data_IF_804512720343
#
_entry.id   IF_804512720343
#
_cell.length_a   1.000
_cell.length_b   1.000
_cell.length_c   1.000
_cell.angle_alpha   90.00
_cell.angle_beta   90.00
_cell.angle_gamma   90.00
#
_symmetry.space_group_name_H-M   'P 1'
#
loop_
_entity.id
_entity.type
_entity.pdbx_description
1 polymer ?
#
# COMPACT_ATOMS: atom_id res chain seq x y z
N UNK A 1 -35.70 -38.19 -48.28
CA UNK A 1 -35.41 -39.68 -47.96
C UNK A 1 -34.49 -39.96 -46.51
N UNK A 2 -35.55 -39.72 -46.03
CA UNK A 2 -36.15 -41.65 -45.18
C UNK A 2 -34.92 -42.02 -44.16
N UNK A 3 -35.17 -42.24 -42.79
CA UNK A 3 -35.26 -42.83 -41.94
C UNK A 3 -33.98 -44.10 -41.87
N UNK A 4 -33.80 -44.32 -40.06
CA UNK A 4 -34.45 -44.52 -39.12
C UNK A 4 -33.29 -44.80 -38.35
N UNK A 5 -33.23 -44.89 -37.55
CA UNK A 5 -33.21 -44.93 -35.73
C UNK A 5 -32.44 -46.67 -35.65
N UNK A 6 -31.89 -46.76 -34.32
CA UNK A 6 -31.81 -48.34 -33.81
C UNK A 6 -31.18 -47.17 -32.24
N UNK A 7 -31.65 -47.99 -31.51
CA UNK A 7 -31.43 -47.67 -29.77
C UNK A 7 -31.01 -48.96 -29.44
N UNK A 8 -29.20 -48.82 -28.76
CA UNK A 8 -29.05 -49.81 -28.28
C UNK A 8 -28.87 -49.57 -26.81
N UNK A 9 -29.66 -50.17 -25.77
CA UNK A 9 -29.73 -50.23 -24.07
C UNK A 9 -28.80 -50.69 -23.79
N UNK A 10 -27.59 -50.41 -23.01
CA UNK A 10 -26.65 -51.49 -22.69
C UNK A 10 -26.46 -50.76 -20.75
N UNK A 11 -26.84 -51.12 -19.81
CA UNK A 11 -26.99 -51.08 -18.60
C UNK A 11 -25.33 -51.59 -17.91
N UNK A 12 -24.88 -50.51 -18.14
CA UNK A 12 -23.51 -50.60 -16.90
C UNK A 12 -23.43 -49.87 -15.25
N UNK A 13 -22.98 -51.18 -15.17
CA UNK A 13 -22.72 -51.44 -13.31
C UNK A 13 -22.29 -49.87 -12.86
N UNK A 14 -22.69 -49.31 -12.07
CA UNK A 14 -22.01 -48.24 -11.03
C UNK A 14 -21.20 -48.74 -10.43
N UNK A 15 -20.00 -48.58 -10.59
CA UNK A 15 -18.93 -48.77 -9.08
C UNK A 15 -19.23 -47.39 -8.18
N UNK A 16 -19.11 -47.30 -6.96
CA UNK A 16 -19.22 -46.16 -6.29
C UNK A 16 -17.47 -45.09 -6.79
N UNK A 17 -17.66 -44.47 -7.38
CA UNK A 17 -15.82 -43.83 -7.37
C UNK A 17 -16.30 -42.82 -5.48
N UNK A 18 -15.15 -43.49 -4.61
CA UNK A 18 -15.16 -43.13 -3.72
C UNK A 18 -14.41 -41.70 -4.22
N UNK A 19 -15.07 -40.55 -4.12
CA UNK A 19 -14.23 -38.97 -4.14
C UNK A 19 -13.83 -38.78 -3.06
N UNK A 20 -12.23 -39.12 -3.20
CA UNK A 20 -11.21 -38.62 -2.16
C UNK A 20 -11.20 -36.99 -2.63
N UNK A 21 -11.95 -35.93 -1.89
CA UNK A 21 -11.44 -34.82 -1.74
C UNK A 21 -10.07 -34.47 -1.26
N UNK A 22 -9.54 -33.77 -2.23
CA UNK A 22 -8.12 -33.23 -1.59
C UNK A 22 -8.28 -32.43 -0.33
N UNK A 23 -7.14 -33.13 0.37
CA UNK A 23 -7.21 -32.61 1.67
C UNK A 23 -6.52 -31.29 1.48
N UNK A 24 -7.65 -30.04 1.88
CA UNK A 24 -7.02 -28.97 2.01
C UNK A 24 -5.30 -28.70 2.75
N UNK A 25 -4.53 -28.35 2.08
CA UNK A 25 -3.34 -28.32 2.70
C UNK A 25 -3.04 -27.36 3.57
N UNK A 26 -3.60 -27.71 4.59
CA UNK A 26 -3.03 -26.92 6.23
C UNK A 26 -1.88 -26.24 6.00
N UNK A 27 -2.07 -24.75 6.14
CA UNK A 27 -0.92 -24.14 6.29
C UNK A 27 -0.16 -24.48 7.56
N UNK A 28 1.07 -24.91 7.60
CA UNK A 28 1.81 -25.47 8.77
C UNK A 28 1.80 -24.81 10.02
N UNK A 29 0.65 -25.40 11.00
CA UNK A 29 0.81 -25.02 12.41
C UNK A 29 1.07 -24.00 12.91
N UNK A 30 1.14 -22.96 13.13
CA UNK A 30 1.86 -21.86 13.95
C UNK A 30 2.67 -22.90 15.08
N UNK A 31 4.13 -22.93 15.36
CA UNK A 31 4.65 -23.47 16.25
C UNK A 31 4.50 -22.92 17.68
N UNK A 32 3.92 -23.35 18.38
CA UNK A 32 3.25 -23.04 19.50
C UNK A 32 4.81 -22.35 20.53
N UNK A 33 4.90 -21.00 21.18
CA UNK A 33 5.70 -20.56 22.03
C UNK A 33 5.80 -21.06 22.80
N UNK A 34 7.06 -21.95 23.75
CA UNK A 34 7.59 -22.05 25.18
C UNK A 34 8.00 -20.81 25.70
N UNK A 35 8.38 -20.86 27.23
CA UNK A 35 8.59 -19.94 27.95
C UNK A 35 9.71 -19.20 27.28
N UNK A 36 10.59 -19.54 27.02
CA UNK A 36 12.13 -18.82 25.89
C UNK A 36 11.44 -18.30 24.93
N UNK A 37 10.86 -18.55 24.61
CA UNK A 37 10.45 -18.26 22.97
C UNK A 37 9.44 -16.63 23.44
N UNK A 38 8.71 -17.05 23.97
CA UNK A 38 7.90 -15.71 24.73
C UNK A 38 8.82 -14.57 25.27
N UNK A 39 9.62 -15.06 25.95
CA UNK A 39 10.93 -13.80 26.95
C UNK A 39 11.19 -13.28 25.55
N UNK A 40 11.86 -14.03 24.87
CA UNK A 40 12.90 -13.77 23.77
C UNK A 40 11.82 -12.78 22.59
N UNK A 41 10.49 -12.82 22.30
CA UNK A 41 9.71 -12.11 21.65
C UNK A 41 9.72 -10.47 22.23
N UNK A 42 9.25 -10.81 23.81
CA UNK A 42 9.18 -9.49 24.33
C UNK A 42 10.16 -8.89 24.86
N UNK A 43 11.41 -9.81 24.47
CA UNK A 43 12.86 -8.81 24.75
C UNK A 43 12.92 -8.07 23.65
N UNK A 44 12.62 -8.82 22.41
CA UNK A 44 12.72 -7.95 20.84
C UNK A 44 12.45 -6.84 20.91
N UNK A 45 10.89 -7.20 21.20
CA UNK A 45 9.88 -6.03 21.11
C UNK A 45 10.72 -5.09 21.51
N UNK A 46 10.94 -5.32 23.63
CA UNK A 46 10.95 -4.22 24.28
C UNK A 46 12.33 -3.50 23.47
N UNK A 47 13.31 -4.15 23.05
CA UNK A 47 14.48 -3.14 22.13
C UNK A 47 14.09 -2.77 21.09
N UNK A 48 13.58 -3.40 19.94
CA UNK A 48 12.96 -2.04 19.09
C UNK A 48 12.18 -1.34 19.15
N UNK A 49 11.15 -1.18 20.42
CA UNK A 49 11.03 0.35 20.82
C UNK A 49 11.77 1.56 21.22
N UNK A 50 13.13 0.81 22.27
CA UNK A 50 13.65 1.25 22.81
C UNK A 50 15.24 2.02 21.67
N UNK A 51 15.13 1.31 20.54
CA UNK A 51 15.94 1.78 19.79
C UNK A 51 15.61 2.65 18.09
N UNK A 52 14.49 2.24 17.96
CA UNK A 52 14.02 2.46 16.76
C UNK A 52 12.82 3.78 17.06
N UNK A 53 12.09 3.70 17.85
CA UNK A 53 10.23 4.25 18.20
C UNK A 53 11.36 6.05 18.24
N UNK A 54 9.95 6.56 17.56
CA UNK A 54 10.47 8.11 17.02
C UNK A 54 10.67 8.66 18.31
N UNK A 55 9.97 8.69 19.48
CA UNK A 55 9.48 9.42 21.21
C UNK A 55 10.51 8.39 21.67
N UNK A 56 11.43 8.04 22.00
CA UNK A 56 12.17 7.39 22.93
C UNK A 56 12.17 7.29 23.82
N UNK A 57 11.56 8.89 24.84
CA UNK A 57 10.45 8.81 26.37
C UNK A 57 9.35 7.43 26.14
N UNK A 58 8.85 7.70 25.53
CA UNK A 58 7.27 6.88 24.95
C UNK A 58 7.89 5.44 24.69
N UNK A 59 8.77 4.82 23.92
CA UNK A 59 9.37 4.06 23.38
C UNK A 59 9.82 2.99 24.77
N UNK A 60 10.93 3.99 25.75
CA UNK A 60 10.93 2.64 27.29
C UNK A 60 10.02 2.59 27.92
N UNK A 61 8.82 3.48 28.11
CA UNK A 61 7.79 3.56 28.58
C UNK A 61 7.10 2.32 28.22
N UNK A 62 6.90 2.10 27.09
CA UNK A 62 5.96 1.34 26.52
C UNK A 62 6.86 -0.35 26.48
N UNK A 63 8.18 -0.13 26.44
CA UNK A 63 9.06 -1.40 26.80
C UNK A 63 9.08 -1.90 28.18
N UNK A 64 9.53 -0.64 29.08
CA UNK A 64 9.26 -1.25 30.32
C UNK A 64 7.76 -1.97 30.70
N UNK A 65 6.88 -1.69 30.66
CA UNK A 65 5.55 -2.22 30.85
C UNK A 65 5.21 -3.53 29.82
N UNK A 66 5.38 -3.52 28.79
CA UNK A 66 5.51 -5.11 28.28
C UNK A 66 6.50 -5.86 29.45
N UNK A 67 8.04 -5.94 29.61
CA UNK A 67 8.91 -6.14 30.74
C UNK A 67 8.35 -6.51 31.71
N UNK A 68 7.58 -5.29 32.37
CA UNK A 68 7.25 -5.68 33.85
C UNK A 68 5.80 -6.46 33.71
N UNK A 69 5.00 -6.66 32.68
CA UNK A 69 4.07 -7.50 32.35
C UNK A 69 4.60 -9.03 32.35
N UNK A 70 5.62 -9.33 31.39
CA UNK A 70 6.12 -10.67 31.66
C UNK A 70 6.68 -10.93 32.98
N UNK A 71 7.47 -10.29 33.45
CA UNK A 71 8.24 -10.15 34.68
C UNK A 71 6.60 -10.84 35.58
N UNK A 72 5.59 -10.43 35.12
CA UNK A 72 4.24 -10.47 36.60
C UNK A 72 3.51 -11.70 35.76
N UNK A 73 3.91 -12.60 34.97
CA UNK A 73 3.14 -14.17 34.38
C UNK A 73 2.30 -13.28 33.69
N UNK A 74 1.93 -12.20 33.26
CA UNK A 74 0.84 -12.29 32.63
C UNK A 74 0.45 -12.63 31.20
N UNK A 75 1.57 -13.12 30.30
CA UNK A 75 1.71 -13.64 29.16
C UNK A 75 2.19 -15.13 29.38
N UNK A 76 1.97 -15.97 30.32
CA UNK A 76 2.07 -17.08 30.43
C UNK A 76 1.31 -17.80 29.71
N UNK A 77 -0.10 -17.80 29.91
CA UNK A 77 -0.53 -18.62 29.16
C UNK A 77 -0.95 -17.98 27.24
N UNK A 78 -0.27 -17.25 27.03
CA UNK A 78 0.02 -16.95 25.51
C UNK A 78 1.00 -17.85 24.49
N UNK A 79 0.27 -18.95 24.57
CA UNK A 79 1.76 -20.19 23.89
C UNK A 79 1.41 -19.88 21.98
N UNK A 80 0.07 -19.21 21.54
CA UNK A 80 0.09 -18.80 20.32
C UNK A 80 0.72 -17.30 19.86
N UNK A 81 1.83 -17.75 18.64
CA UNK A 81 2.22 -16.04 18.35
C UNK A 81 1.39 -15.27 18.04
N UNK A 82 0.07 -15.21 17.64
CA UNK A 82 -1.03 -14.28 17.11
C UNK A 82 -1.58 -14.04 18.14
N UNK A 83 -2.09 -14.77 19.69
CA UNK A 83 -2.44 -13.93 20.86
C UNK A 83 -1.54 -13.37 21.30
N UNK A 84 0.08 -13.52 21.51
CA UNK A 84 0.98 -12.53 22.27
C UNK A 84 1.19 -11.87 21.69
N UNK A 85 0.98 -11.65 20.04
CA UNK A 85 1.29 -10.42 19.21
C UNK A 85 0.17 -9.31 19.65
N UNK A 86 -0.71 -10.09 19.34
CA UNK A 86 -2.17 -9.20 19.83
C UNK A 86 -2.34 -8.51 20.92
N UNK A 87 -1.76 -9.03 22.63
CA UNK A 87 -1.83 -8.71 23.83
C UNK A 87 -0.86 -7.36 23.61
N UNK A 88 0.32 -7.92 22.99
CA UNK A 88 1.66 -7.23 23.14
C UNK A 88 1.61 -5.93 22.62
N UNK A 89 0.29 -5.82 21.37
CA UNK A 89 -0.01 -4.25 20.71
C UNK A 89 -0.78 -3.77 21.37
N UNK A 90 -1.69 -4.23 22.50
CA UNK A 90 -2.74 -3.65 22.58
C UNK A 90 -2.32 -3.00 24.20
N UNK A 91 -1.29 -3.41 24.47
CA UNK A 91 -0.08 -2.76 25.96
C UNK A 91 0.88 -1.58 25.74
N UNK A 92 1.06 -1.74 24.25
CA UNK A 92 2.04 -1.01 23.57
C UNK A 92 1.01 0.20 23.08
N UNK A 93 0.10 -0.02 22.64
CA UNK A 93 -0.59 1.07 22.00
C UNK A 93 -1.44 1.66 22.98
N UNK A 94 -1.93 0.94 24.33
CA UNK A 94 -2.15 1.99 25.68
C UNK A 94 -1.21 3.29 25.83
N UNK A 95 0.00 2.84 25.74
CA UNK A 95 0.83 4.19 25.92
C UNK A 95 1.17 5.45 24.71
N UNK A 96 1.70 4.55 23.67
CA UNK A 96 2.07 5.31 22.35
C UNK A 96 1.24 5.80 21.63
N UNK A 97 -0.06 5.39 21.19
CA UNK A 97 -1.57 6.32 21.24
C UNK A 97 -0.86 6.75 19.29
N UNK A 98 -0.40 5.75 18.90
CA UNK A 98 0.21 5.85 17.45
C UNK A 98 -0.56 4.78 16.77
N UNK A 99 -1.18 5.34 15.92
CA UNK A 99 -1.96 4.56 14.43
C UNK A 99 -1.12 3.96 13.58
N UNK A 100 0.28 4.00 13.61
CA UNK A 100 0.87 3.36 12.64
C UNK A 100 2.20 2.02 13.38
N UNK A 101 1.77 2.00 14.76
CA UNK A 101 2.49 1.07 15.63
C UNK A 101 1.89 0.00 15.86
N UNK A 102 2.21 -1.06 14.84
CA UNK A 102 2.06 -2.15 14.94
C UNK A 102 2.73 -3.74 15.76
N UNK A 103 2.05 -4.49 16.37
CA UNK A 103 3.12 -5.74 16.59
C UNK A 103 2.07 -7.12 15.85
N UNK A 104 2.56 -7.81 15.25
CA UNK A 104 1.28 -8.65 14.60
C UNK A 104 2.12 -10.21 14.47
N UNK A 105 1.62 -11.67 14.20
CA UNK A 105 1.65 -12.64 13.85
C UNK A 105 2.13 -12.13 12.45
N UNK A 106 3.10 -12.93 12.34
CA UNK A 106 3.88 -13.33 10.40
C UNK A 106 2.82 -13.51 9.45
N UNK A 107 1.86 -14.41 9.62
CA UNK A 107 1.23 -14.68 8.80
C UNK A 107 -0.26 -14.64 9.14
N UNK A 108 -0.76 -13.78 10.31
CA UNK A 108 -2.16 -12.91 10.40
C UNK A 108 -2.47 -12.36 9.04
N UNK A 109 -4.22 -12.37 9.13
CA UNK A 109 -3.91 -11.59 7.70
C UNK A 109 -3.80 -9.89 8.39
N UNK A 110 -3.07 -9.01 7.70
CA UNK A 110 -2.80 -8.05 8.23
C UNK A 110 -4.41 -7.16 8.45
N UNK A 111 -4.56 -6.59 9.47
CA UNK A 111 -5.93 -6.19 10.21
C UNK A 111 -5.94 -5.29 8.71
N UNK A 112 -6.44 -5.22 7.28
CA UNK A 112 -6.90 -4.27 6.47
C UNK A 112 -7.06 -3.41 7.04
N UNK A 113 -7.21 -1.91 6.46
CA UNK A 113 -7.94 -1.12 6.47
C UNK A 113 -9.08 -0.90 5.96
N UNK A 114 -10.40 -1.02 6.84
CA UNK A 114 -11.79 -2.02 7.27
C UNK A 114 -11.77 -2.36 5.93
N UNK A 115 -11.84 -4.04 5.32
CA UNK A 115 -11.82 -4.15 4.45
C UNK A 115 -13.22 -4.02 3.96
N UNK A 116 -13.69 -2.94 3.44
CA UNK A 116 -15.06 -3.12 1.98
C UNK A 116 -14.44 -3.79 0.93
N UNK A 117 -15.21 -4.79 0.14
CA UNK A 117 -15.14 -5.48 -1.11
C UNK A 117 -13.36 -4.58 -1.78
N UNK A 118 -12.55 -5.38 -2.51
CA UNK A 118 -11.55 -5.34 -2.97
C UNK A 118 -11.93 -3.70 -3.33
N UNK A 119 -10.91 -2.97 -3.98
CA UNK A 119 -11.67 -1.74 -4.64
C UNK A 119 -11.72 -2.19 -5.82
N UNK A 120 -12.99 -2.22 -6.27
CA UNK A 120 -13.83 -1.98 -7.74
C UNK A 120 -12.69 -1.22 -8.95
N UNK A 121 -12.22 -0.37 -8.52
CA UNK A 121 -11.44 0.57 -9.29
C UNK A 121 -9.88 0.18 -9.53
N UNK A 122 -9.69 0.48 -10.78
CA UNK A 122 -8.08 -0.08 -11.23
C UNK A 122 -7.50 1.54 -10.59
N UNK A 123 -6.09 1.43 -10.77
CA UNK A 123 -5.02 2.28 -10.35
C UNK A 123 -3.50 2.10 -11.30
N UNK A 124 -3.02 2.91 -11.61
CA UNK A 124 -1.68 2.80 -12.39
C UNK A 124 -1.08 3.71 -11.41
N UNK A 125 0.07 3.65 -10.69
CA UNK A 125 0.90 4.08 -10.08
C UNK A 125 -0.22 5.54 -8.95
N UNK A 126 -0.61 4.74 -8.56
CA UNK A 126 -1.66 5.39 -7.38
C UNK A 126 -2.93 6.23 -8.34
N UNK A 127 -2.90 6.72 -9.13
CA UNK A 127 -3.62 7.36 -10.20
C UNK A 127 -4.89 6.50 -10.84
N UNK A 128 -6.08 6.96 -10.38
CA UNK A 128 -7.01 6.06 -10.68
C UNK A 128 -7.80 6.84 -11.63
N UNK A 129 -7.61 8.16 -12.13
CA UNK A 129 -8.38 8.29 -13.19
C UNK A 129 -8.11 10.38 -13.26
N UNK A 130 -8.25 10.61 -14.48
CA UNK A 130 -8.19 12.23 -15.00
C UNK A 130 -9.32 12.75 -15.30
N UNK A 131 -10.24 13.55 -15.45
CA UNK A 131 -11.17 14.09 -16.05
C UNK A 131 -11.17 15.79 -16.43
N UNK A 132 -12.07 16.12 -17.50
CA UNK A 132 -12.21 17.31 -16.88
C UNK A 132 -13.74 17.37 -17.30
N UNK A 133 -14.31 18.17 -16.28
CA UNK A 133 -15.99 17.97 -16.53
C UNK A 133 -16.04 19.63 -16.99
N UNK A 134 -17.32 19.74 -16.80
CA UNK A 134 -18.59 21.16 -17.26
C UNK A 134 -17.68 22.28 -16.30
N UNK A 135 -17.79 23.63 -16.64
CA UNK A 135 -17.73 25.01 -16.15
C UNK A 135 -15.75 24.89 -15.86
N UNK A 136 -14.88 24.06 -16.90
CA UNK A 136 -13.75 24.17 -17.06
C UNK A 136 -12.80 23.41 -15.15
N UNK A 137 -13.38 22.88 -15.16
CA UNK A 137 -13.21 21.70 -13.74
C UNK A 137 -12.11 20.77 -14.41
N UNK A 138 -11.06 20.41 -13.63
CA UNK A 138 -10.07 19.37 -13.78
C UNK A 138 -10.54 18.44 -12.87
N UNK A 139 -10.96 17.55 -12.61
CA UNK A 139 -10.79 16.25 -11.54
C UNK A 139 -9.59 15.35 -11.85
N UNK A 140 -9.04 14.92 -10.34
CA UNK A 140 -8.05 13.85 -10.69
C UNK A 140 -8.41 13.02 -9.22
N UNK A 141 -8.43 11.69 -9.45
CA UNK A 141 -8.41 10.68 -8.14
C UNK A 141 -7.09 9.88 -7.87
N UNK A 142 -6.33 10.27 -6.68
CA UNK A 142 -5.00 9.42 -6.34
C UNK A 142 -5.47 8.99 -4.79
N UNK A 143 -4.70 7.33 -5.02
CA UNK A 143 -5.54 6.26 -3.98
C UNK A 143 -4.05 5.65 -3.32
N UNK A 144 -2.65 6.51 -3.33
CA UNK A 144 -1.68 6.56 -3.06
C UNK A 144 -0.25 7.01 -3.71
N UNK A 145 0.81 7.36 -3.14
CA UNK A 145 2.34 8.24 -3.44
C UNK A 145 3.04 7.12 -3.18
N UNK A 146 3.23 5.73 -4.91
CA UNK A 146 4.35 5.17 -4.92
C UNK A 146 5.72 6.02 -4.97
N UNK A 147 7.21 5.48 -4.99
CA UNK A 147 8.01 6.20 -5.23
C UNK A 147 8.11 6.99 -6.18
N UNK A 148 9.18 7.71 -6.10
CA UNK A 148 8.89 8.93 -7.19
C UNK A 148 9.13 8.29 -8.75
N UNK A 149 10.13 7.32 -9.31
CA UNK A 149 10.28 7.14 -10.10
C UNK A 149 9.35 6.09 -10.87
N UNK A 150 8.28 5.79 -10.35
CA UNK A 150 6.64 5.16 -10.61
C UNK A 150 6.11 6.38 -10.74
N UNK A 151 6.08 7.06 -9.85
CA UNK A 151 4.44 8.16 -9.68
C UNK A 151 4.69 9.10 -10.65
N UNK A 152 5.71 10.01 -11.00
CA UNK A 152 5.75 10.98 -11.84
C UNK A 152 5.13 10.77 -12.92
N UNK A 153 6.16 10.05 -13.63
CA UNK A 153 5.32 9.99 -15.30
C UNK A 153 4.03 9.57 -15.65
N UNK A 154 3.69 9.07 -14.29
CA UNK A 154 1.75 8.59 -14.62
C UNK A 154 1.33 9.92 -14.09
N UNK A 155 1.84 10.42 -12.61
CA UNK A 155 1.01 11.82 -12.41
C UNK A 155 1.33 13.20 -13.69
N UNK A 156 2.10 13.23 -14.25
CA UNK A 156 2.28 13.89 -15.55
C UNK A 156 1.98 14.40 -16.75
N UNK A 157 1.38 12.55 -16.71
CA UNK A 157 0.60 12.46 -18.20
C UNK A 157 -1.07 12.80 -18.07
N UNK A 158 -1.43 12.91 -16.45
CA UNK A 158 -2.51 12.74 -15.85
C UNK A 158 -2.63 14.88 -16.22
N UNK A 159 -1.87 14.85 -15.24
CA UNK A 159 -1.81 16.51 -15.35
C UNK A 159 -1.81 17.34 -16.45
N UNK A 160 -0.87 16.83 -17.47
CA UNK A 160 -1.11 17.36 -18.77
C UNK A 160 -2.42 17.41 -19.48
N UNK A 161 -3.41 16.24 -19.47
CA UNK A 161 -4.64 16.13 -19.85
C UNK A 161 -5.56 16.73 -19.36
N UNK A 162 -5.08 17.43 -17.94
CA UNK A 162 -6.19 18.74 -16.89
C UNK A 162 -5.39 19.65 -17.70
N UNK A 163 -4.65 20.05 -18.07
CA UNK A 163 -4.08 21.59 -18.67
C UNK A 163 -5.17 22.07 -19.25
N UNK A 164 -5.47 23.41 -19.49
CA UNK A 164 -6.27 24.11 -19.56
C UNK A 164 -7.60 24.30 -18.92
N UNK A 165 -7.46 23.42 -17.55
CA UNK A 165 -8.86 23.75 -16.32
C UNK A 165 -8.53 24.64 -15.41
N UNK A 166 -9.45 25.67 -15.37
CA UNK A 166 -9.56 26.36 -14.36
C UNK A 166 -9.79 26.28 -13.03
N UNK A 167 -10.48 25.31 -12.34
CA UNK A 167 -10.39 25.10 -11.03
C UNK A 167 -9.93 23.01 -11.34
N UNK A 168 -9.61 22.93 -9.94
CA UNK A 168 -8.97 21.61 -10.00
C UNK A 168 -9.90 21.09 -8.78
N UNK A 169 -10.51 20.06 -8.67
CA UNK A 169 -10.79 18.57 -7.76
C UNK A 169 -9.85 17.78 -7.68
N UNK A 170 -9.14 17.55 -6.31
CA UNK A 170 -8.16 16.55 -6.11
C UNK A 170 -8.56 15.28 -5.00
N UNK A 171 -8.93 13.96 -5.32
CA UNK A 171 -9.25 13.27 -4.64
C UNK A 171 -8.93 12.52 -4.07
N UNK A 172 -8.36 12.69 -2.88
CA UNK A 172 -7.32 11.58 -1.84
C UNK A 172 -8.26 10.37 -0.59
N UNK A 173 -9.66 10.68 -1.12
CA UNK A 173 -10.68 9.96 -0.31
C UNK A 173 -10.09 8.87 -0.02
N UNK A 174 -9.91 7.86 -0.75
CA UNK A 174 -9.05 6.42 -0.82
C UNK A 174 -7.50 6.22 -1.06
N UNK A 175 -7.08 7.56 -0.16
CA UNK A 175 -5.45 7.32 -0.52
C UNK A 175 -5.25 6.76 1.02
N UNK A 176 -4.68 5.86 0.57
CA UNK A 176 -3.81 4.81 1.91
C UNK A 176 -2.36 5.49 2.00
N UNK A 177 -1.59 6.59 1.41
CA UNK A 177 -0.32 7.30 1.39
C UNK A 177 0.65 6.70 0.62
N UNK A 178 1.74 6.99 1.20
CA UNK A 178 3.02 6.48 0.50
C UNK A 178 4.58 7.40 0.72
N UNK A 179 5.24 7.70 -0.63
CA UNK A 179 6.45 8.60 -0.26
C UNK A 179 5.93 9.91 -0.42
N UNK A 180 6.60 10.43 0.70
CA UNK A 180 7.20 11.76 1.33
C UNK A 180 7.06 12.50 -0.47
N UNK A 181 8.14 12.16 -1.09
CA UNK A 181 8.38 13.06 -2.24
C UNK A 181 7.46 12.98 -2.83
N UNK A 182 6.79 11.79 -3.37
CA UNK A 182 5.88 12.00 -4.47
C UNK A 182 4.56 12.61 -4.10
N UNK A 183 4.37 12.87 -2.43
CA UNK A 183 3.34 14.21 -2.27
C UNK A 183 4.00 14.97 -2.49
N UNK A 184 5.04 15.51 -2.15
CA UNK A 184 5.65 17.16 -2.42
C UNK A 184 5.62 17.27 -3.99
N UNK A 185 5.66 16.08 -4.68
CA UNK A 185 6.04 16.05 -6.46
C UNK A 185 4.12 16.79 -6.63
N UNK A 186 3.28 16.07 -5.78
CA UNK A 186 1.80 16.62 -6.33
C UNK A 186 1.28 18.36 -5.97
N UNK A 187 1.77 17.84 -4.87
CA UNK A 187 1.50 19.62 -4.26
C UNK A 187 2.35 20.83 -5.16
N UNK A 188 3.55 20.22 -5.84
CA UNK A 188 4.35 20.91 -6.57
C UNK A 188 3.68 21.95 -7.89
N UNK A 189 2.68 21.06 -8.44
CA UNK A 189 1.92 21.41 -9.35
C UNK A 189 0.79 22.33 -9.20
N UNK A 190 0.53 22.79 -7.60
CA UNK A 190 -0.31 23.89 -7.28
C UNK A 190 0.44 25.00 -6.80
N UNK A 191 1.63 24.80 -6.80
CA UNK A 191 2.68 25.85 -6.35
C UNK A 191 3.43 27.02 -7.71
N UNK A 192 3.62 28.13 -7.48
CA UNK A 192 4.38 29.02 -8.45
C UNK A 192 6.04 28.19 -8.60
N UNK A 193 6.48 28.17 -10.05
CA UNK A 193 7.69 27.29 -9.90
C UNK A 193 9.23 28.21 -9.77
N UNK A 194 8.65 29.60 -9.73
CA UNK A 194 9.83 30.56 -9.53
C UNK A 194 10.82 30.34 -8.06
N UNK A 195 10.56 30.17 -7.30
CA UNK A 195 11.34 29.48 -5.89
C UNK A 195 10.44 28.22 -5.99
N UNK A 196 11.94 27.36 -4.75
CA UNK A 196 11.52 26.05 -4.54
C UNK A 196 10.75 26.64 -2.81
N UNK A 197 9.17 26.14 -2.94
CA UNK A 197 9.06 26.28 -2.08
C UNK A 197 9.16 24.78 -0.49
N UNK A 198 9.28 25.12 0.52
CA UNK A 198 9.69 24.24 1.79
C UNK A 198 8.10 23.83 2.24
N UNK A 199 7.96 22.43 2.13
CA UNK A 199 6.59 21.74 1.93
C UNK A 199 6.23 21.19 3.56
N UNK A 200 6.96 20.00 3.00
CA UNK A 200 7.22 19.06 4.88
C UNK A 200 8.61 18.91 4.68
N UNK A 201 8.76 17.94 6.15
CA UNK A 201 9.91 17.48 6.63
C UNK A 201 9.94 16.08 7.42
N UNK A 202 10.39 15.16 7.14
CA UNK A 202 10.43 14.09 7.66
C UNK A 202 11.64 14.16 9.07
N UNK A 203 11.28 13.86 10.11
CA UNK A 203 12.41 13.88 10.91
C UNK A 203 12.59 12.51 11.55
N UNK A 204 13.85 12.09 11.34
CA UNK A 204 13.79 9.95 11.38
C UNK A 204 15.04 10.03 12.74
N UNK A 205 15.25 9.42 13.65
CA UNK A 205 15.20 9.32 14.79
C UNK A 205 16.77 8.33 14.29
N UNK A 206 18.04 8.41 14.69
CA UNK A 206 18.60 7.66 14.01
C UNK A 206 18.90 6.19 15.79
N UNK A 207 18.69 5.01 14.87
CA UNK A 207 18.67 4.37 16.03
C UNK A 207 19.85 4.29 16.99
N UNK A 208 19.42 3.91 18.38
CA UNK A 208 20.43 3.42 19.25
C UNK A 208 20.40 4.84 19.94
N UNK A 209 20.13 5.73 19.20
CA UNK A 209 20.79 6.94 19.92
C UNK A 209 19.30 7.72 20.17
N UNK A 210 19.50 9.33 20.80
CA UNK A 210 18.37 10.42 20.76
C UNK A 210 18.59 11.27 19.90
N UNK A 211 19.82 11.40 18.61
CA UNK A 211 19.48 12.17 17.29
C UNK A 211 18.63 11.96 16.83
N UNK A 212 18.59 13.14 15.72
CA UNK A 212 17.63 12.91 15.05
C UNK A 212 18.09 13.14 13.50
N UNK A 213 17.87 13.05 12.45
CA UNK A 213 18.45 13.52 11.02
C UNK A 213 17.08 14.06 10.29
N UNK A 214 16.75 14.89 9.44
CA UNK A 214 15.91 15.64 9.04
C UNK A 214 16.11 15.73 7.47
N UNK A 215 15.19 15.29 6.88
CA UNK A 215 14.95 15.48 5.09
C UNK A 215 14.04 16.11 5.02
N UNK A 216 13.98 17.54 4.54
CA UNK A 216 13.19 18.08 3.98
C UNK A 216 12.76 18.28 2.57
N UNK A 217 11.25 18.33 2.30
CA UNK A 217 10.83 18.38 1.05
C UNK A 217 10.47 19.66 0.60
N UNK A 218 11.00 19.92 -0.86
CA UNK A 218 10.54 21.23 -1.86
C UNK A 218 9.95 20.78 -2.67
N UNK A 219 8.96 22.28 -3.13
CA UNK A 219 8.52 21.91 -4.92
C UNK A 219 9.37 21.67 -5.22
N UNK A 220 9.33 21.01 -7.06
CA UNK A 220 9.69 20.68 -8.02
C UNK A 220 9.38 21.04 -9.30
N UNK A 221 9.88 21.52 -10.16
CA UNK A 221 9.59 21.80 -11.18
C UNK A 221 8.50 20.48 -12.29
N UNK A 222 7.44 21.09 -12.59
CA UNK A 222 6.45 20.11 -13.31
C UNK A 222 6.15 20.84 -14.52
N UNK A 223 5.66 19.71 -15.87
CA UNK A 223 5.50 19.80 -16.96
C UNK A 223 3.97 21.29 -17.10
N UNK A 224 3.34 20.99 -16.15
CA UNK A 224 2.52 22.07 -15.91
C UNK A 224 2.06 22.83 -14.55
N UNK A 225 1.14 23.98 -14.50
CA UNK A 225 0.95 24.68 -13.42
C UNK A 225 -0.42 24.23 -13.20
N UNK A 226 -0.47 24.42 -11.85
CA UNK A 226 -2.14 25.16 -11.87
C UNK A 226 -1.93 25.93 -10.69
N UNK A 227 -0.74 26.60 -10.08
CA UNK A 227 -0.66 28.04 -9.58
C UNK A 227 -1.37 29.05 -9.43
N UNK A 228 -2.10 29.06 -8.72
CA UNK A 228 -2.78 30.46 -8.68
C UNK A 228 -4.59 30.52 -8.88
N UNK A 229 -4.29 28.73 -9.68
CA UNK A 229 -5.97 28.19 -9.67
C UNK A 229 -6.99 27.46 -8.05
N UNK A 230 -8.29 27.98 -8.31
CA UNK A 230 -9.10 27.32 -7.10
C UNK A 230 -8.43 25.85 -6.92
N UNK A 231 -8.39 24.87 -5.72
CA UNK A 231 -7.99 23.35 -5.68
C UNK A 231 -9.26 23.28 -4.76
N UNK A 232 -9.53 21.75 -4.71
CA UNK A 232 -10.42 21.45 -4.01
C UNK A 232 -9.75 19.75 -3.90
N UNK A 233 -9.89 19.67 -2.00
CA UNK A 233 -9.12 18.39 -1.58
C UNK A 233 -10.15 17.69 -0.90
N UNK A 234 -10.65 17.11 -1.81
CA UNK A 234 -11.66 15.60 -0.90
C UNK A 234 -10.96 14.76 -0.56
N UNK A 235 -11.67 14.76 1.07
CA UNK A 235 -11.09 13.76 1.75
C UNK A 235 -12.00 12.66 2.65
N UNK A 236 -11.31 12.11 3.70
CA UNK A 236 -12.57 11.10 4.24
C UNK A 236 -11.74 10.21 5.61
N UNK A 237 -12.31 9.73 5.95
CA UNK A 237 -11.39 8.65 7.22
C UNK A 237 -10.60 8.04 7.00
N UNK A 238 -10.71 7.50 5.90
CA UNK A 238 -9.96 6.44 4.97
C UNK A 238 -8.66 6.99 4.24
N UNK A 239 -8.73 8.69 4.02
CA UNK A 239 -7.35 9.15 4.15
C UNK A 239 -6.47 9.04 4.74
N UNK A 240 -5.16 8.54 4.80
CA UNK A 240 -4.11 8.15 5.71
C UNK A 240 -2.92 8.58 5.26
N UNK A 241 -1.99 8.64 6.55
CA UNK A 241 -0.22 8.78 5.94
C UNK A 241 -0.10 10.37 5.03
N UNK A 242 0.53 9.60 3.92
CA UNK A 242 1.16 10.40 2.92
C UNK A 242 -0.23 11.19 2.30
N UNK A 243 -1.42 10.05 2.62
CA UNK A 243 -2.65 10.88 2.05
C UNK A 243 -3.11 12.16 2.77
N UNK A 244 -3.04 12.18 3.71
CA UNK A 244 -2.91 12.97 4.82
C UNK A 244 -2.08 14.06 4.71
N UNK A 245 -0.79 14.35 4.83
CA UNK A 245 0.65 14.75 4.47
C UNK A 245 0.04 15.96 2.91
N UNK A 246 -0.38 15.02 1.92
CA UNK A 246 -0.89 16.11 1.14
C UNK A 246 -2.06 17.05 1.24
N UNK A 247 -3.21 16.76 1.97
CA UNK A 247 -3.79 17.59 2.32
C UNK A 247 -3.51 18.25 3.63
N UNK A 248 -2.86 18.56 4.15
CA UNK A 248 -2.27 18.73 5.38
C UNK A 248 -1.11 20.14 4.90
N UNK A 249 -0.28 19.65 3.76
CA UNK A 249 0.48 20.64 3.14
C UNK A 249 -0.64 21.53 2.53
N UNK A 250 -1.35 20.91 1.85
CA UNK A 250 -2.24 21.94 1.16
C UNK A 250 -3.03 22.91 1.99
N UNK A 251 -3.52 22.98 2.48
CA UNK A 251 -3.96 23.71 3.79
C UNK A 251 -3.15 24.23 4.68
N UNK A 252 -1.64 23.97 4.83
CA UNK A 252 -1.19 24.74 5.82
C UNK A 252 0.03 25.79 4.67
N UNK A 253 -0.27 25.67 3.46
CA UNK A 253 -0.04 26.21 2.21
C UNK A 253 -0.96 27.82 1.48
N UNK A 254 -2.35 27.21 1.89
CA UNK A 254 -3.17 27.94 1.45
C UNK A 254 -4.09 27.78 0.46
N UNK A 255 -3.76 26.41 0.02
CA UNK A 255 -3.38 26.48 -2.14
C UNK A 255 -4.46 25.42 -1.84
N UNK A 256 -5.65 25.10 -1.32
CA UNK A 256 -7.17 24.61 -1.52
C UNK A 256 -7.94 24.88 -0.28
N UNK A 257 -9.27 24.31 -0.83
CA UNK A 257 -10.51 23.81 0.15
C UNK A 257 -10.39 22.41 0.43
N UNK A 258 -10.13 22.40 1.66
CA UNK A 258 -10.72 20.51 1.79
C UNK A 258 -11.85 20.47 2.11
N UNK A 259 -12.61 19.11 1.55
CA UNK A 259 -14.06 19.16 1.79
C UNK A 259 -14.27 17.61 2.13
N UNK A 260 -14.95 17.17 2.77
CA UNK A 260 -15.24 15.94 3.25
C UNK A 260 -15.30 15.47 5.14
N UNK A 261 -14.31 14.20 4.95
CA UNK A 261 -14.83 14.38 6.58
C UNK A 261 -12.75 14.21 7.26
N UNK A 262 -12.70 14.28 8.90
CA UNK A 262 -11.54 14.40 9.27
C UNK A 262 -11.01 12.86 8.78
N UNK A 263 -9.58 13.43 8.53
CA UNK A 263 -8.82 12.26 8.27
C UNK A 263 -8.15 11.08 9.34
N UNK A 264 -7.52 9.84 9.01
CA UNK A 264 -7.57 8.98 9.86
C UNK A 264 -6.29 9.48 10.86
N UNK A 265 -5.59 10.05 11.20
CA UNK A 265 -4.58 10.74 11.77
C UNK A 265 -3.30 9.92 11.96
N UNK A 266 -2.37 9.65 11.25
CA UNK A 266 -1.23 9.06 11.28
C UNK A 266 -0.25 9.60 10.37
N UNK A 267 0.78 10.38 10.95
CA UNK A 267 1.83 11.19 10.98
C UNK A 267 3.45 10.77 10.80
N UNK A 268 3.24 9.44 11.31
CA UNK A 268 4.79 9.41 11.72
C UNK A 268 5.42 7.85 10.79
N UNK A 269 6.34 8.11 9.92
CA UNK A 269 7.19 6.99 9.07
C UNK A 269 6.90 5.60 9.37
N UNK A 270 6.72 4.57 9.24
CA UNK A 270 7.29 3.57 10.00
C UNK A 270 7.73 2.22 8.98
N UNK A 271 8.68 1.32 9.52
CA UNK A 271 8.84 -0.04 9.03
C UNK A 271 9.29 -0.91 9.62
N UNK A 272 9.08 -2.52 8.88
CA UNK A 272 9.27 -3.44 9.82
C UNK A 272 10.26 -3.85 10.53
N UNK A 273 10.22 -4.48 11.08
CA UNK A 273 10.58 -4.74 12.64
C UNK A 273 10.59 -6.78 12.55
N UNK A 274 11.75 -6.98 11.94
CA UNK A 274 11.36 -8.65 12.25
C UNK A 274 11.73 -8.84 14.26
N UNK A 275 11.08 -9.78 14.44
CA UNK A 275 11.05 -10.04 15.90
C UNK A 275 11.17 -11.84 16.17
N UNK A 276 10.71 -12.12 15.06
CA UNK A 276 10.82 -13.59 15.29
C UNK A 276 9.99 -14.54 15.87
N UNK A 277 10.03 -15.63 15.90
CA UNK A 277 9.16 -16.72 16.47
C UNK A 277 7.96 -17.13 16.11
N UNK A 278 7.52 -16.23 14.72
CA UNK A 278 6.44 -15.81 13.79
C UNK A 278 5.11 -14.31 14.32
N UNK A 279 6.32 -13.82 14.63
CA UNK A 279 6.05 -12.28 15.65
C UNK A 279 6.87 -11.45 14.35
N UNK A 280 6.04 -10.06 14.36
CA UNK A 280 6.61 -8.74 13.24
C UNK A 280 6.39 -8.18 13.89
N UNK A 281 6.85 -6.92 13.90
CA UNK A 281 6.39 -5.65 14.45
C UNK A 281 6.76 -4.50 13.47
N UNK A 282 5.81 -3.18 13.52
CA UNK A 282 6.00 -2.28 12.53
C UNK A 282 5.97 -0.88 13.56
N UNK A 283 7.33 -0.39 13.43
CA UNK A 283 7.74 0.52 14.47
C UNK A 283 8.00 1.86 13.75
N UNK A 284 7.05 2.83 14.25
CA UNK A 284 7.46 4.27 13.37
C UNK A 284 9.06 4.86 13.96
N UNK A 285 9.53 5.34 12.78
CA UNK A 285 11.32 5.75 13.21
C UNK A 285 11.17 6.42 13.22
N UNK A 286 10.45 7.59 12.47
CA UNK A 286 9.88 8.94 12.19
C UNK A 286 8.80 9.87 12.50
N UNK A 287 8.81 11.44 12.06
CA UNK A 287 7.77 12.11 11.96
C UNK A 287 7.45 12.86 11.18
N UNK A 288 6.56 13.44 10.89
CA UNK A 288 6.38 14.27 9.76
C UNK A 288 6.22 16.01 10.85
N UNK A 289 6.75 16.45 10.10
CA UNK A 289 6.71 18.26 10.68
C UNK A 289 6.98 19.17 9.90
N UNK A 290 5.37 19.98 9.49
CA UNK A 290 5.18 21.04 8.19
C UNK A 290 5.97 22.17 8.89
N UNK A 291 6.65 23.12 7.80
CA UNK A 291 7.49 23.91 8.45
C UNK A 291 7.02 25.40 8.92
N UNK A 292 5.59 25.23 8.27
CA UNK A 292 4.82 26.31 8.21
C UNK A 292 3.78 25.97 9.71
N UNK A 293 3.15 25.31 10.11
CA UNK A 293 3.00 24.67 11.45
C UNK A 293 3.83 24.32 12.37
N UNK A 294 4.53 24.18 12.22
CA UNK A 294 6.02 23.15 13.56
C UNK A 294 4.94 22.22 14.18
N UNK A 295 3.79 21.64 13.06
CA UNK A 295 3.42 20.36 14.18
C UNK A 295 3.53 19.00 12.72
N UNK A 296 2.08 18.52 13.46
CA UNK A 296 1.53 17.22 12.24
C UNK A 296 0.10 17.53 13.25
N UNK A 297 -0.49 15.88 12.20
CA UNK A 297 -1.77 15.70 11.75
C UNK A 297 -1.72 14.70 12.95
N UNK A 298 -0.86 13.61 13.49
CA UNK A 298 -0.61 12.39 14.43
C UNK A 298 -1.82 12.63 15.46
N UNK A 299 -2.57 11.16 15.27
CA UNK A 299 -3.70 11.34 16.37
C UNK A 299 -4.87 11.88 16.22
N UNK A 300 -4.93 12.86 15.69
CA UNK A 300 -6.38 14.00 15.16
C UNK A 300 -6.20 13.97 13.65
N UNK A 301 -5.64 13.31 12.93
CA UNK A 301 -6.04 13.68 11.66
C UNK A 301 -6.20 15.31 10.86
N UNK A 302 -6.57 15.69 9.90
CA UNK A 302 -6.50 16.42 9.06
C UNK A 302 -8.23 17.14 9.13
N UNK A 303 -8.13 18.32 9.34
CA UNK A 303 -9.60 19.04 9.91
C UNK A 303 -10.04 19.48 8.60
N UNK A 304 -11.05 19.62 7.88
CA UNK A 304 -11.83 19.47 6.61
C UNK A 304 -12.54 20.99 6.82
N UNK A 305 -12.32 22.08 5.60
CA UNK A 305 -12.71 23.25 5.91
C UNK A 305 -14.17 23.36 5.76
N UNK A 306 -14.92 22.08 5.13
CA UNK A 306 -16.15 21.41 4.93
C UNK A 306 -16.10 20.52 5.33
N UNK A 307 -17.02 20.32 6.13
CA UNK A 307 -17.34 19.11 6.86
C UNK A 307 -18.54 18.27 6.30
N UNK A 308 -18.24 17.43 5.40
CA UNK A 308 -19.33 16.71 4.76
C UNK A 308 -18.90 15.03 4.89
N UNK A 309 -20.23 14.40 4.97
CA UNK A 309 -19.42 12.90 4.64
C UNK A 309 -19.19 12.36 3.60
N UNK A 310 -17.83 11.61 3.52
CA UNK A 310 -17.22 11.67 2.43
C UNK A 310 -18.08 11.15 1.08
N UNK A 311 -18.80 10.54 1.01
CA UNK A 311 -20.10 10.67 0.37
C UNK A 311 -20.29 11.52 -0.45
N UNK A 312 -20.16 12.71 0.33
CA UNK A 312 -21.28 13.75 -0.84
C UNK A 312 -20.09 15.19 -1.13
N UNK A 313 -18.90 14.68 -0.62
CA UNK A 313 -17.76 15.56 -0.78
C UNK A 313 -17.57 15.99 -2.02
N UNK A 314 -17.87 14.68 -2.82
CA UNK A 314 -17.48 15.76 -4.58
C UNK A 314 -18.41 16.27 -4.87
N UNK A 315 -19.83 16.18 -4.44
CA UNK A 315 -20.92 16.66 -4.83
C UNK A 315 -21.02 18.35 -4.39
N UNK A 316 -21.01 18.55 -3.11
CA UNK A 316 -20.44 19.81 -2.29
C UNK A 316 -19.31 20.39 -3.33
N UNK A 317 -18.46 20.02 -3.09
CA UNK A 317 -17.54 20.32 -4.40
C UNK A 317 -18.09 20.91 -5.30
N UNK A 318 -18.62 20.58 -6.04
CA UNK A 318 -19.45 20.84 -7.61
C UNK A 318 -20.70 22.08 -7.66
N UNK A 319 -21.43 22.02 -6.33
CA UNK A 319 -22.31 22.73 -5.93
C UNK A 319 -21.80 24.27 -5.57
N UNK A 320 -20.62 24.31 -4.99
CA UNK A 320 -19.67 25.26 -4.78
C UNK A 320 -19.26 25.77 -5.75
N UNK A 321 -19.29 25.23 -6.99
CA UNK A 321 -18.52 25.81 -8.11
C UNK A 321 -19.70 25.73 -9.11
N UNK A 322 -20.99 26.04 -8.95
CA UNK A 322 -22.02 26.04 -9.25
C UNK A 322 -22.35 25.20 -10.73
N UNK A 323 -22.16 24.01 -10.50
CA UNK A 323 -22.19 22.72 -11.22
C UNK A 323 -23.14 21.91 -10.37
N UNK A 324 -23.65 20.92 -11.40
CA UNK A 324 -24.90 20.00 -11.04
C UNK A 324 -24.25 19.26 -10.03
N UNK A 325 -24.76 19.02 -9.11
CA UNK A 325 -24.29 17.83 -7.79
C UNK A 325 -24.32 16.59 -8.33
N UNK A 326 -23.47 16.06 -8.34
CA UNK A 326 -23.69 14.76 -8.18
C UNK A 326 -22.77 13.86 -7.88
N UNK A 327 -22.67 12.51 -7.52
CA UNK A 327 -22.22 11.79 -6.91
C UNK A 327 -20.95 10.59 -7.40
N UNK A 328 -21.22 10.48 -8.62
CA UNK A 328 -20.70 9.49 -9.79
C UNK A 328 -19.92 10.67 -10.55
N UNK A 329 -18.47 10.51 -10.50
CA UNK A 329 -17.37 11.49 -11.37
C UNK A 329 -17.72 10.82 -12.83
N UNK A 330 -17.79 9.90 -12.90
CA UNK A 330 -18.21 9.26 -14.58
C UNK A 330 -19.66 9.91 -14.84
N UNK A 331 -20.39 10.51 -14.12
CA UNK A 331 -21.72 10.88 -14.48
C UNK A 331 -21.52 12.71 -14.54
N UNK A 332 -20.65 13.12 -14.20
CA UNK A 332 -20.30 14.41 -14.52
C UNK A 332 -19.06 14.46 -15.31
N UNK A 333 -18.53 13.44 -15.56
CA UNK A 333 -17.59 13.52 -16.63
C UNK A 333 -17.60 13.78 -18.11
N UNK A 334 -17.07 15.35 -18.91
CA UNK A 334 -17.04 15.28 -20.32
C UNK A 334 -16.05 14.83 -20.86
N UNK A 335 -15.30 14.45 -20.37
CA UNK A 335 -13.78 14.06 -21.30
C UNK A 335 -12.76 13.06 -20.21
N UNK A 336 -12.66 12.02 -20.19
CA UNK A 336 -12.00 10.97 -19.45
C UNK A 336 -10.43 11.05 -20.64
N UNK A 337 -9.41 12.01 -19.62
CA UNK A 337 -8.74 12.33 -20.37
C UNK A 337 -7.05 11.48 -19.45
N UNK A 338 -7.11 10.56 -18.62
CA UNK A 338 -6.52 9.75 -18.09
C UNK A 338 -7.08 8.27 -17.53
N UNK A 339 -6.87 7.29 -17.86
CA UNK A 339 -7.25 5.47 -17.54
C UNK A 339 -5.60 4.92 -17.45
N UNK A 340 -5.97 4.32 -16.02
CA UNK A 340 -4.84 2.99 -15.80
C UNK A 340 -5.02 2.17 -17.26
N UNK A 341 -3.80 1.90 -17.40
CA UNK A 341 -3.52 1.21 -18.76
C UNK A 341 -4.24 -0.24 -18.13
N UNK A 342 -4.44 -1.20 -19.01
CA UNK A 342 -5.29 -2.19 -19.53
C UNK A 342 -4.10 -3.44 -19.89
N UNK A 343 -2.67 -2.78 -19.96
CA UNK A 343 -1.97 -4.55 -20.84
C UNK A 343 -0.87 -3.95 -20.17
N UNK A 344 -0.09 -4.84 -20.20
CA UNK A 344 1.01 -5.09 -19.32
C UNK A 344 2.39 -4.53 -20.13
N UNK A 345 3.44 -3.51 -19.39
CA UNK A 345 4.23 -3.05 -20.02
C UNK A 345 5.29 -4.41 -20.75
N UNK A 346 6.02 -3.23 -21.49
CA UNK A 346 6.49 -4.38 -22.61
C UNK A 346 7.92 -5.14 -21.91
N UNK A 347 7.99 -6.23 -21.90
CA UNK A 347 8.96 -6.89 -21.23
C UNK A 347 8.71 -7.42 -19.78
N UNK A 348 7.52 -7.13 -19.25
CA UNK A 348 7.07 -7.54 -17.78
C UNK A 348 6.98 -8.78 -17.80
N UNK A 349 6.26 -9.59 -18.78
CA UNK A 349 5.92 -11.09 -18.68
C UNK A 349 7.45 -12.08 -18.90
N UNK A 350 8.62 -11.81 -19.38
CA UNK A 350 9.28 -11.79 -19.48
C UNK A 350 10.74 -11.51 -18.09
N UNK A 351 10.08 -10.87 -18.05
CA UNK A 351 10.50 -10.35 -16.23
C UNK A 351 10.23 -11.46 -15.34
N UNK A 352 8.71 -11.95 -15.25
CA UNK A 352 7.98 -12.90 -14.56
C UNK A 352 8.72 -14.22 -15.05
N UNK A 353 8.92 -14.69 -15.77
CA UNK A 353 9.48 -15.63 -16.73
C UNK A 353 11.24 -15.88 -15.89
N UNK A 354 11.90 -14.81 -16.22
CA UNK A 354 13.62 -14.42 -15.90
C UNK A 354 13.32 -14.72 -14.13
N UNK A 355 12.82 -14.41 -13.37
CA UNK A 355 12.47 -14.50 -12.03
C UNK A 355 12.32 -15.89 -11.62
N UNK A 356 11.57 -17.05 -11.97
CA UNK A 356 11.46 -18.21 -12.28
C UNK A 356 12.15 -18.62 -12.50
N UNK A 357 12.92 -18.36 -13.68
CA UNK A 357 13.93 -19.32 -14.35
C UNK A 357 14.92 -19.11 -12.54
N UNK A 358 15.68 -17.85 -12.77
CA UNK A 358 16.88 -17.91 -11.90
C UNK A 358 16.22 -18.41 -10.60
N UNK A 359 15.29 -18.26 -9.82
CA UNK A 359 15.38 -18.93 -8.44
C UNK A 359 15.18 -20.60 -8.76
N UNK A 360 14.52 -20.68 -9.91
CA UNK A 360 14.88 -22.06 -10.21
C UNK A 360 16.16 -22.90 -10.44
N UNK A 361 17.16 -22.27 -11.15
CA UNK A 361 18.67 -22.61 -11.25
C UNK A 361 19.16 -22.07 -9.89
N UNK A 362 19.23 -21.23 -9.27
CA UNK A 362 19.71 -20.69 -7.98
C UNK A 362 20.88 -19.58 -8.96
N UNK A 363 20.76 -18.80 -10.41
CA UNK A 363 21.42 -17.92 -11.18
C UNK A 363 20.66 -16.96 -11.27
N UNK A 364 20.02 -15.94 -10.64
CA UNK A 364 19.22 -15.30 -10.91
C UNK A 364 20.04 -14.38 -11.57
N UNK A 365 19.48 -13.81 -12.64
CA UNK A 365 20.29 -12.54 -13.45
C UNK A 365 20.10 -10.95 -12.63
N UNK A 366 20.97 -10.70 -12.07
CA UNK A 366 20.80 -9.21 -11.36
C UNK A 366 21.28 -7.92 -11.77
N UNK A 367 21.61 -8.47 -12.97
CA UNK A 367 21.97 -7.41 -13.68
C UNK A 367 20.87 -6.57 -14.37
N UNK A 368 19.60 -7.43 -14.48
CA UNK A 368 18.30 -7.34 -14.28
C UNK A 368 17.29 -6.59 -13.56
N UNK A 369 17.85 -6.44 -12.70
CA UNK A 369 17.58 -6.20 -11.19
C UNK A 369 17.83 -4.18 -10.97
N UNK A 370 17.25 -3.71 -10.39
CA UNK A 370 17.79 -2.60 -9.53
C UNK A 370 18.77 -2.92 -8.29
N UNK A 371 19.59 -2.47 -7.77
CA UNK A 371 20.37 -2.56 -6.98
C UNK A 371 19.76 -3.37 -5.51
N UNK A 372 18.30 -2.82 -5.28
CA UNK A 372 17.66 -2.85 -3.85
C UNK A 372 16.69 -3.93 -3.83
N UNK A 373 16.62 -4.23 -5.12
CA UNK A 373 15.61 -5.74 -5.22
C UNK A 373 16.72 -6.82 -5.73
N UNK A 374 18.34 -6.81 -6.40
CA UNK A 374 18.66 -8.04 -6.32
C UNK A 374 19.14 -8.34 -5.01
N UNK A 375 19.35 -7.15 -3.92
CA UNK A 375 19.72 -7.53 -2.74
C UNK A 375 18.34 -8.32 -1.93
N UNK A 376 17.30 -7.79 -2.16
CA UNK A 376 16.16 -8.20 -1.61
C UNK A 376 16.20 -9.44 -1.99
N UNK A 377 16.30 -9.91 -3.80
CA UNK A 377 16.33 -11.52 -4.25
C UNK A 377 17.66 -11.95 -3.25
N UNK A 378 18.67 -11.66 -3.43
CA UNK A 378 19.98 -12.32 -2.85
C UNK A 378 19.03 -13.19 -1.35
N UNK A 379 18.58 -12.28 -0.28
CA UNK A 379 18.34 -12.70 0.69
C UNK A 379 17.07 -13.71 0.85
N UNK A 380 16.01 -13.76 -0.25
CA UNK A 380 15.15 -14.42 -0.32
C UNK A 380 15.45 -15.80 -1.05
N UNK A 381 16.18 -16.22 -1.43
CA UNK A 381 16.94 -16.96 -2.96
C UNK A 381 16.48 -18.58 -2.45
N UNK A 382 17.04 -19.00 -1.71
CA UNK A 382 16.76 -20.17 -1.11
C UNK A 382 15.61 -20.42 -1.05
N UNK A 383 14.77 -19.88 -0.19
CA UNK A 383 13.02 -19.91 0.27
C UNK A 383 12.49 -19.85 -1.01
N UNK A 384 12.83 -19.30 -2.05
CA UNK A 384 12.16 -18.96 -3.41
C UNK A 384 12.51 -20.57 -4.25
N UNK A 385 13.84 -20.92 -4.46
CA UNK A 385 14.34 -22.30 -4.68
C UNK A 385 13.93 -23.41 -4.53
N UNK A 386 13.33 -23.39 -2.64
CA UNK A 386 12.78 -24.46 -2.18
C UNK A 386 10.78 -24.15 -2.34
N UNK A 387 10.50 -23.27 -3.11
CA UNK A 387 9.24 -23.12 -3.40
C UNK A 387 9.08 -23.38 -4.88
N UNK A 388 9.94 -22.91 -5.68
CA UNK A 388 9.83 -23.36 -7.49
C UNK A 388 9.58 -24.78 -7.46
N UNK A 389 10.83 -25.15 -6.63
CA UNK A 389 10.99 -26.83 -6.89
C UNK A 389 9.90 -27.82 -6.29
N UNK A 390 9.13 -27.51 -5.36
CA UNK A 390 7.53 -27.79 -4.91
C UNK A 390 6.85 -27.55 -6.18
N UNK A 391 6.64 -26.64 -7.08
CA UNK A 391 5.80 -26.06 -7.64
C UNK A 391 6.10 -26.75 -9.52
N UNK A 392 6.93 -27.10 -9.21
CA UNK A 392 7.57 -27.80 -10.52
C UNK A 392 7.47 -27.12 -11.96
N UNK A 393 7.58 -27.50 -12.87
CA UNK A 393 7.42 -26.91 -14.32
C UNK A 393 6.44 -26.31 -14.15
N UNK A 394 6.99 -24.85 -14.66
CA UNK A 394 6.14 -23.71 -15.33
C UNK A 394 5.97 -23.64 -16.45
N UNK A 395 4.21 -23.56 -16.40
CA UNK A 395 3.33 -24.04 -17.68
C UNK A 395 2.94 -22.61 -18.43
N UNK A 396 2.50 -21.46 -17.74
CA UNK A 396 1.92 -19.88 -18.62
C UNK A 396 1.90 -19.17 -17.35
N UNK A 397 2.46 -18.06 -18.33
CA UNK A 397 1.77 -16.78 -17.52
C UNK A 397 1.00 -15.78 -17.81
N UNK A 398 -0.02 -15.70 -17.35
CA UNK A 398 -1.02 -14.87 -18.41
C UNK A 398 -1.33 -13.34 -17.06
N UNK A 399 -1.02 -12.06 -18.21
CA UNK A 399 -1.58 -11.13 -17.57
C UNK A 399 -2.96 -10.84 -16.93
N UNK A 400 -3.03 -10.49 -15.68
CA UNK A 400 -4.52 -10.08 -14.87
C UNK A 400 -4.81 -8.80 -15.10
N UNK A 401 -4.08 -8.07 -14.44
CA UNK A 401 -4.33 -6.34 -13.97
C UNK A 401 -2.62 -5.71 -13.72
N UNK A 402 -3.43 -4.57 -13.49
CA UNK A 402 -1.92 -4.09 -12.89
C UNK A 402 -2.62 -3.12 -11.39
N UNK A 403 -1.84 -3.50 -11.03
CA UNK A 403 -1.43 -3.07 -9.52
C UNK A 403 -1.60 -1.73 -9.03
N UNK A 404 -2.11 -1.23 -7.59
CA UNK A 404 -2.43 0.27 -7.38
C UNK A 404 -0.35 0.79 -7.44
N UNK A 405 0.12 0.38 -7.43
CA UNK A 405 1.42 0.31 -7.58
C UNK A 405 2.58 0.60 -8.73
N UNK A 406 1.19 0.10 -9.64
CA UNK A 406 1.66 0.28 -11.21
C UNK A 406 2.07 -1.04 -11.98
N UNK A 407 2.55 -2.10 -10.94
CA UNK A 407 3.17 -3.49 -11.20
C UNK A 407 2.44 -4.19 -11.47
N UNK A 408 2.43 -4.91 -12.82
CA UNK A 408 1.84 -6.04 -13.59
C UNK A 408 1.94 -7.00 -13.30
N UNK A 409 0.60 -7.66 -12.62
CA UNK A 409 0.07 -8.63 -11.83
C UNK A 409 -0.24 -10.21 -13.12
N UNK A 410 -0.04 -11.01 -12.77
CA UNK A 410 0.51 -12.44 -13.57
C UNK A 410 -0.22 -13.33 -12.71
N UNK A 411 -1.01 -14.25 -13.36
CA UNK A 411 -1.69 -15.70 -13.42
C UNK A 411 -0.96 -16.64 -13.54
N UNK A 412 0.64 -17.35 -12.71
CA UNK A 412 1.06 -18.20 -12.87
C UNK A 412 1.37 -19.74 -12.66
N UNK A 413 1.02 -20.40 -13.60
CA UNK A 413 0.88 -21.77 -13.49
C UNK A 413 2.20 -22.90 -13.47
N UNK A 414 1.80 -23.20 -12.85
CA UNK A 414 3.10 -24.82 -12.60
C UNK A 414 2.45 -25.97 -12.73
N UNK A 415 3.74 -27.21 -13.04
CA UNK A 415 3.03 -28.61 -12.53
C UNK A 415 1.96 -28.23 -11.79
N UNK A 416 2.74 -28.41 -10.67
CA UNK A 416 1.97 -28.32 -8.96
C UNK A 416 1.80 -27.52 -8.32
N UNK A 417 0.74 -26.52 -9.16
CA UNK A 417 -0.11 -25.77 -8.36
C UNK A 417 0.37 -24.09 -8.67
N UNK A 418 -0.28 -22.91 -8.52
CA UNK A 418 -0.14 -21.77 -9.25
C UNK A 418 0.03 -20.75 -8.06
N UNK A 419 0.53 -19.56 -8.82
CA UNK A 419 1.01 -18.52 -7.49
C UNK A 419 0.06 -17.30 -8.85
N UNK A 420 0.50 -16.19 -7.91
CA UNK A 420 -0.34 -14.84 -8.43
C UNK A 420 1.15 -13.91 -7.89
N UNK A 421 1.98 -13.93 -9.56
CA UNK A 421 3.07 -12.95 -9.10
C UNK A 421 2.68 -11.54 -9.85
N UNK A 422 3.17 -10.37 -9.04
CA UNK A 422 3.53 -8.81 -9.66
C UNK A 422 4.85 -8.81 -9.52
N UNK A 423 5.30 -7.79 -10.34
CA UNK A 423 6.38 -7.29 -11.22
C UNK A 423 6.42 -6.04 -11.65
N UNK A 424 7.05 -5.41 -11.06
CA UNK A 424 7.54 -3.59 -11.03
C UNK A 424 8.93 -3.60 -11.99
N UNK A 425 8.65 -2.80 -13.18
CA UNK A 425 9.35 -2.76 -14.07
C UNK A 425 10.11 -1.27 -13.57
N UNK A 426 11.39 -0.35 -13.34
CA UNK A 426 11.86 0.99 -13.17
C UNK A 426 11.88 1.30 -14.55
N UNK A 427 11.55 2.62 -14.80
CA UNK A 427 12.08 3.52 -16.03
C UNK A 427 13.20 2.97 -16.85
N UNK A 428 14.69 2.95 -16.35
CA UNK A 428 15.12 2.12 -17.43
C UNK A 428 14.84 0.55 -17.81
N UNK A 429 14.15 0.19 -17.60
CA UNK A 429 13.54 -1.79 -17.42
C UNK A 429 14.03 -2.55 -17.19
N UNK A 430 14.22 -1.74 -15.94
CA UNK A 430 15.03 -3.41 -14.83
C UNK A 430 13.63 -3.71 -14.00
N UNK A 431 13.78 -4.97 -13.42
CA UNK A 431 13.11 -5.52 -12.31
C UNK A 431 13.11 -4.32 -10.96
N UNK A 432 12.53 -3.66 -10.75
CA UNK A 432 12.79 -2.81 -9.23
C UNK A 432 11.63 -3.31 -8.13
N UNK A 433 10.91 -4.14 -8.34
CA UNK A 433 10.27 -4.46 -7.38
C UNK A 433 9.49 -6.21 -7.59
N UNK A 434 8.50 -6.69 -7.26
CA UNK A 434 7.84 -7.88 -7.32
C UNK A 434 7.20 -8.21 -5.68
N UNK A 435 6.33 -9.20 -5.68
CA UNK A 435 5.87 -10.20 -5.01
C UNK A 435 5.07 -11.67 -5.71
N UNK A 436 5.01 -12.09 -4.82
CA UNK A 436 4.16 -13.75 -4.60
C UNK A 436 3.53 -13.47 -3.67
N UNK A 437 1.86 -14.46 -4.18
CA UNK A 437 0.90 -14.79 -3.24
C UNK A 437 0.52 -16.03 -3.79
N UNK A 438 -0.08 -16.67 -3.02
CA UNK A 438 -0.59 -18.19 -3.34
C UNK A 438 -2.15 -17.73 -4.21
N UNK A 439 -1.62 -18.46 -5.53
CA UNK A 439 -3.53 -18.29 -6.06
C UNK A 439 -4.73 -18.33 -5.63
N UNK A 440 -5.84 -17.72 -5.12
CA UNK A 440 -6.43 -18.76 -4.79
C UNK A 440 -7.21 -19.19 -5.73
N UNK A 441 -7.61 -20.92 -5.43
CA UNK A 441 -7.46 -21.42 -6.18
C UNK A 441 -9.09 -21.42 -6.93
N UNK A 442 -9.62 -21.40 -8.11
CA UNK A 442 -10.71 -21.57 -8.63
C UNK A 442 -12.21 -22.09 -7.68
N UNK A 443 -12.47 -21.38 -7.01
CA UNK A 443 -13.81 -21.57 -6.03
C UNK A 443 -13.77 -21.39 -4.89
N UNK A 444 -13.15 -20.12 -4.03
CA UNK A 444 -13.58 -19.75 -2.70
C UNK A 444 -14.71 -18.52 -2.92
#
# INVERSE_FOLDING_TARGET
MLKRILAALSIGIAAPVVSSAPAAAQSPAATMLDAEARQDVVAKVSAALRERYVFPEVGEEAAAKIGSALAAGEYDDLADPAALASRLHADVAAIAHDKHLRIGAMNAPSPAPAQGPAPSYRAEAGVVRADKLAGGIGYIEVTGFPPPDFFKPVLDKAMAGLEGSETLIIDVRRNGGGSPESVAYLVSFLIAADQPVHINDIVTRVAGTNDFARESFHSLPTPVSFAGRPVYVLTSNATFSGGEEFAYDVQALERGLLVGEITGGGANPTGPVEIGNGVVATIPFGRAENPVTKTNWEGRGVEPDVAVPAADALKVALERLGQTPVADIAAASQQQVFAPRSVPLAGSEAAVRQLVAGATSGQPDYGAMTDQFADLTRQHLSRAQTMFAELGELRSVTFREVDMMGGDVYDVAFANGALVMAVLLGPDGKIAGGSISPSAGPGS
#
